data_IF_169261582939
#
_entry.id   IF_169261582939
#
_cell.length_a   1.000
_cell.length_b   1.000
_cell.length_c   1.000
_cell.angle_alpha   90.00
_cell.angle_beta   90.00
_cell.angle_gamma   90.00
#
_symmetry.space_group_name_H-M   'P 1'
#
loop_
_entity.id
_entity.type
_entity.pdbx_description
1 polymer ?
#
# COMPACT_ATOMS: atom_id res chain seq x y z
N UNK A 1 16.85 -13.75 22.21
CA UNK A 1 16.32 -13.82 21.28
C UNK A 1 15.94 -15.26 20.63
N UNK A 2 15.05 -15.92 20.68
CA UNK A 2 15.20 -17.55 19.99
C UNK A 2 14.40 -17.03 18.33
N UNK A 3 14.60 -18.05 17.44
CA UNK A 3 14.50 -17.98 16.12
C UNK A 3 13.12 -18.31 16.25
N UNK A 4 11.67 -18.52 16.96
CA UNK A 4 10.72 -18.98 17.32
C UNK A 4 9.91 -17.64 17.46
N UNK A 5 10.86 -16.60 18.45
CA UNK A 5 10.76 -15.52 19.09
C UNK A 5 10.67 -14.35 18.10
N UNK A 6 11.63 -14.66 17.22
CA UNK A 6 11.66 -14.07 16.04
C UNK A 6 10.76 -13.95 14.63
N UNK A 7 10.46 -15.35 14.46
CA UNK A 7 9.46 -15.31 13.44
C UNK A 7 7.76 -14.93 13.71
N UNK A 8 7.72 -15.08 15.26
CA UNK A 8 6.70 -14.60 16.04
C UNK A 8 6.30 -13.38 15.90
N UNK A 9 7.13 -12.36 15.80
CA UNK A 9 7.31 -11.38 16.21
C UNK A 9 7.14 -10.67 14.48
N UNK A 10 7.81 -11.22 13.49
CA UNK A 10 7.57 -10.77 11.97
C UNK A 10 6.21 -11.15 11.80
N UNK A 11 5.09 -12.34 12.14
CA UNK A 11 4.54 -12.35 11.51
C UNK A 11 3.15 -11.65 12.23
N UNK A 12 3.51 -11.31 13.73
CA UNK A 12 2.73 -10.25 14.32
C UNK A 12 2.67 -8.96 13.75
N UNK A 13 4.23 -8.23 13.27
CA UNK A 13 4.04 -7.33 12.35
C UNK A 13 3.67 -6.94 11.36
N UNK A 14 3.13 -8.24 10.40
CA UNK A 14 2.37 -8.23 9.40
C UNK A 14 1.50 -8.49 9.28
N UNK A 15 0.50 -8.95 10.31
CA UNK A 15 -0.43 -8.90 10.72
C UNK A 15 -0.94 -7.90 11.12
N UNK A 16 -0.44 -6.80 11.84
CA UNK A 16 -0.41 -5.57 12.36
C UNK A 16 -0.98 -4.48 10.85
N UNK A 17 0.05 -4.56 10.44
CA UNK A 17 0.36 -3.85 8.85
C UNK A 17 -1.04 -4.41 7.77
N UNK A 18 -1.34 -5.26 7.78
CA UNK A 18 -2.31 -6.30 7.15
C UNK A 18 -3.70 -5.01 7.79
N UNK A 19 -4.02 -5.17 8.85
CA UNK A 19 -5.51 -4.83 9.77
C UNK A 19 -5.37 -3.32 9.38
N UNK A 20 -4.40 -2.09 9.65
CA UNK A 20 -4.23 -0.91 9.04
C UNK A 20 -4.68 -0.53 8.10
N UNK A 21 -3.88 -1.41 6.98
CA UNK A 21 -4.14 -1.03 5.48
C UNK A 21 -5.47 -1.26 5.78
N UNK A 22 -5.96 -2.52 5.88
CA UNK A 22 -7.67 -2.69 5.58
C UNK A 22 -8.69 -1.75 6.36
N UNK A 23 -8.22 -1.66 7.66
CA UNK A 23 -9.25 -0.09 7.89
C UNK A 23 -8.84 0.92 7.57
N UNK A 24 -8.22 1.13 6.67
CA UNK A 24 -8.18 2.38 5.98
C UNK A 24 -8.50 2.82 4.58
N UNK A 25 -8.70 1.60 4.27
CA UNK A 25 -8.56 1.12 2.27
C UNK A 25 -10.34 1.78 1.62
N UNK A 26 -10.54 1.30 2.17
CA UNK A 26 -12.33 2.03 2.00
C UNK A 26 -12.58 2.87 2.31
N UNK A 27 -11.71 3.78 3.10
CA UNK A 27 -12.13 5.46 3.00
C UNK A 27 -11.64 6.11 1.81
N UNK A 28 -10.85 5.15 0.94
CA UNK A 28 -10.10 6.07 -0.37
C UNK A 28 -11.49 5.71 -1.82
N UNK A 29 -11.50 6.57 -2.60
CA UNK A 29 -12.21 6.33 -4.09
C UNK A 29 -11.21 5.01 -4.91
N UNK A 30 -10.06 5.30 -4.71
CA UNK A 30 -9.38 4.94 -5.89
C UNK A 30 -8.11 4.26 -5.82
N UNK A 31 -7.58 3.11 -5.61
CA UNK A 31 -5.88 2.67 -5.51
C UNK A 31 -5.91 2.91 -7.73
N UNK A 32 -4.62 3.51 -6.92
CA UNK A 32 -3.82 4.45 -8.52
C UNK A 32 -2.54 3.69 -8.53
N UNK A 33 -2.55 2.19 -9.29
CA UNK A 33 -1.30 1.33 -9.89
C UNK A 33 -0.24 2.31 -10.46
N UNK A 34 1.16 2.22 -10.03
CA UNK A 34 2.15 2.14 -11.10
C UNK A 34 3.01 1.02 -10.94
N UNK A 35 4.25 0.80 -12.09
CA UNK A 35 4.97 -0.19 -12.20
C UNK A 35 5.98 -0.25 -10.90
N UNK A 36 6.08 0.49 -10.33
CA UNK A 36 6.85 0.57 -8.70
C UNK A 36 6.02 0.14 -7.43
N UNK A 37 4.59 0.59 -7.59
CA UNK A 37 3.98 1.51 -6.43
C UNK A 37 2.92 1.49 -6.53
N UNK A 38 1.67 1.47 -5.36
CA UNK A 38 0.06 1.70 -5.37
C UNK A 38 0.28 2.56 -4.27
N UNK A 39 -0.82 3.19 -4.58
CA UNK A 39 -1.68 4.86 -4.31
C UNK A 39 -2.82 4.79 -3.66
N UNK A 40 -3.17 5.21 -2.81
CA UNK A 40 -4.64 5.25 -2.29
C UNK A 40 -4.87 6.85 -2.63
N UNK A 41 -6.03 7.25 -3.47
CA UNK A 41 -6.38 8.43 -3.45
C UNK A 41 -8.29 8.67 -3.60
N UNK A 42 -8.25 9.86 -3.24
CA UNK A 42 -9.87 10.30 -3.28
C UNK A 42 -10.20 11.05 -4.46
N UNK A 43 -8.75 11.63 -5.22
CA UNK A 43 -9.33 11.89 -6.69
C UNK A 43 -7.93 11.49 -7.32
N UNK A 44 -8.12 11.62 -8.57
CA UNK A 44 -7.04 10.87 -9.90
C UNK A 44 -7.17 12.24 -10.50
N UNK A 45 -5.71 13.28 -11.20
CA UNK A 45 -5.82 13.35 -12.59
C UNK A 45 -4.72 12.71 -13.55
N UNK A 46 -5.05 12.84 -14.32
CA UNK A 46 -4.25 12.23 -15.46
C UNK A 46 -3.76 13.04 -16.86
N UNK A 47 -2.25 13.44 -16.64
CA UNK A 47 -1.70 14.55 -17.09
C UNK A 47 -0.58 13.84 -18.67
N UNK A 48 -1.21 13.28 -19.43
CA UNK A 48 -0.41 12.87 -20.63
C UNK A 48 0.21 13.79 -21.16
N UNK A 49 1.50 13.14 -21.02
CA UNK A 49 2.77 13.90 -21.98
C UNK A 49 2.96 13.10 -23.13
N UNK A 50 2.17 13.76 -24.40
CA UNK A 50 2.56 13.41 -25.39
C UNK A 50 3.88 13.87 -25.76
N UNK A 51 4.77 13.06 -26.33
CA UNK A 51 6.25 13.42 -26.78
C UNK A 51 6.27 13.97 -28.15
N UNK A 52 5.77 15.27 -28.04
CA UNK A 52 5.77 16.30 -29.51
C UNK A 52 6.50 17.26 -28.58
N UNK A 53 8.34 17.38 -28.93
CA UNK A 53 8.68 18.05 -28.93
C UNK A 53 9.40 19.16 -28.05
#
# INVERSE_FOLDING_TARGET
MSAEDLEKYETEMELSLYREYKDIVGQFSYVVETERRFYLANSVEMVPRNADG
#
